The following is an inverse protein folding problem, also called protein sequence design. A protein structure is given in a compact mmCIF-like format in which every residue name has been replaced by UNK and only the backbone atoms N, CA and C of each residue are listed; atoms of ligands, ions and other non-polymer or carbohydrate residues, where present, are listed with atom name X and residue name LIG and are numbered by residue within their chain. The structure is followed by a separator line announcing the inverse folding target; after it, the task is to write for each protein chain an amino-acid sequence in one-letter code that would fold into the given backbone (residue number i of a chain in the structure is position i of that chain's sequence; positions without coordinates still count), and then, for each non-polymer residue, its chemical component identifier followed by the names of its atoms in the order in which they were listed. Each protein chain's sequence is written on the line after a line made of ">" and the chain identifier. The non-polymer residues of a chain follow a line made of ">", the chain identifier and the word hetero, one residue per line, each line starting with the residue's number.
data_IF_549389667234
#
_entry.id   IF_549389667234
#
_cell.length_a   1.000
_cell.length_b   1.000
_cell.length_c   1.000
_cell.angle_alpha   90.00
_cell.angle_beta   90.00
_cell.angle_gamma   90.00
#
_symmetry.space_group_name_H-M   'P 1'
#
loop_
_entity.id
_entity.type
_entity.pdbx_description
1 polymer ?
#
# COMPACT_ATOMS: atom_id res chain seq x y z
N UNK A 1 -18.63 27.57 -2.27
CA UNK A 1 -18.46 26.71 -3.62
C UNK A 1 -18.52 25.40 -3.17
N UNK A 2 -19.14 24.04 -2.96
CA UNK A 2 -18.64 22.74 -1.35
C UNK A 2 -17.86 22.22 -2.64
N UNK A 3 -18.54 22.36 -4.32
CA UNK A 3 -18.23 21.26 -5.25
C UNK A 3 -16.55 21.02 -5.49
N UNK A 4 -15.94 22.69 -5.96
CA UNK A 4 -14.68 22.11 -6.21
C UNK A 4 -13.61 21.44 -4.98
N UNK A 5 -14.45 21.44 -3.47
CA UNK A 5 -12.98 21.14 -2.72
C UNK A 5 -13.44 19.35 -2.75
N UNK A 6 -15.00 19.11 -2.55
CA UNK A 6 -15.23 17.87 -2.75
C UNK A 6 -14.42 16.85 -4.17
N UNK A 7 -14.71 17.98 -4.95
CA UNK A 7 -14.26 16.94 -6.27
C UNK A 7 -12.36 17.13 -5.67
N UNK A 8 -11.48 18.32 -5.31
CA UNK A 8 -10.42 17.94 -5.19
C UNK A 8 -9.36 16.69 -4.22
N UNK A 9 -10.54 16.58 -3.12
CA UNK A 9 -10.60 15.45 -1.90
C UNK A 9 -10.79 13.82 -2.32
N UNK A 10 -11.97 13.75 -3.40
CA UNK A 10 -11.67 12.53 -4.23
C UNK A 10 -10.47 11.95 -5.23
N UNK A 11 -10.25 13.22 -6.41
CA UNK A 11 -9.17 13.11 -7.06
C UNK A 11 -8.22 12.82 -6.36
N UNK A 12 -7.28 13.48 -4.91
CA UNK A 12 -6.37 12.92 -4.51
C UNK A 12 -6.38 11.95 -3.35
N UNK A 13 -7.43 11.27 -3.31
CA UNK A 13 -7.61 10.16 -2.56
C UNK A 13 -7.60 8.98 -3.44
N UNK A 14 -8.38 8.91 -5.03
CA UNK A 14 -8.48 8.06 -6.08
C UNK A 14 -7.00 7.87 -6.86
N UNK A 15 -6.62 8.92 -6.86
CA UNK A 15 -4.43 9.33 -7.37
C UNK A 15 -3.87 8.55 -5.93
N UNK A 16 -4.16 8.17 -5.29
CA UNK A 16 -3.22 7.87 -3.80
C UNK A 16 -3.20 6.32 -4.50
N UNK A 17 -5.13 5.95 -4.32
CA UNK A 17 -5.64 4.70 -4.23
C UNK A 17 -4.56 4.24 -5.86
N UNK A 18 -4.73 4.34 -6.67
CA UNK A 18 -3.83 4.10 -8.34
C UNK A 18 -2.65 4.14 -8.06
N UNK A 19 -1.67 5.04 -7.14
CA UNK A 19 -0.24 5.35 -7.16
C UNK A 19 0.14 4.08 -5.83
N UNK A 20 -1.02 3.65 -5.10
CA UNK A 20 -0.69 2.45 -3.95
C UNK A 20 -0.80 1.37 -4.95
N UNK A 21 -1.65 0.96 -5.57
CA UNK A 21 -2.60 -0.18 -6.06
C UNK A 21 -1.23 -0.60 -7.15
N UNK A 22 -0.79 0.83 -7.91
CA UNK A 22 0.37 0.47 -9.16
C UNK A 22 1.94 -0.24 -8.12
N UNK A 23 2.42 0.61 -6.96
CA UNK A 23 3.65 0.53 -6.66
C UNK A 23 3.86 -1.13 -5.98
N UNK A 24 2.37 -1.80 -5.58
CA UNK A 24 2.53 -3.07 -5.05
C UNK A 24 2.52 -3.92 -6.27
N UNK A 25 1.67 -3.68 -7.22
CA UNK A 25 1.74 -5.07 -8.61
C UNK A 25 3.13 -4.70 -8.95
N UNK A 26 3.88 -3.68 -9.03
CA UNK A 26 5.33 -3.50 -9.88
C UNK A 26 6.56 -4.03 -8.54
N UNK A 27 6.16 -4.00 -7.69
CA UNK A 27 6.92 -4.64 -6.39
C UNK A 27 6.78 -6.55 -6.48
N UNK A 28 5.25 -6.85 -6.75
CA UNK A 28 5.24 -7.81 -6.52
C UNK A 28 5.37 -8.70 -8.34
N UNK A 29 5.39 -8.17 -9.59
CA UNK A 29 6.43 -8.30 -10.81
C UNK A 29 7.36 -8.76 -10.81
N UNK A 30 8.44 -8.18 -9.75
CA UNK A 30 10.14 -8.20 -9.35
C UNK A 30 10.29 -9.32 -8.52
N UNK A 31 9.11 -9.68 -7.49
CA UNK A 31 9.47 -10.77 -7.04
C UNK A 31 9.47 -11.79 -7.56
N UNK A 32 8.00 -12.35 -8.28
CA UNK A 32 7.95 -12.93 -9.11
C UNK A 32 8.73 -13.39 -10.26
N UNK A 33 9.35 -12.36 -11.03
CA UNK A 33 10.56 -12.56 -11.85
C UNK A 33 11.63 -13.20 -11.04
N UNK A 34 12.29 -13.00 -10.19
CA UNK A 34 13.28 -13.68 -9.26
C UNK A 34 13.08 -15.00 -8.95
N UNK A 35 12.05 -15.20 -8.16
CA UNK A 35 10.90 -16.51 -7.80
C UNK A 35 11.69 -17.72 -9.52
N UNK A 36 10.97 -17.09 -10.47
CA UNK A 36 10.89 -17.99 -11.40
C UNK A 36 12.28 -17.98 -12.56
N UNK A 37 13.21 -16.74 -11.88
CA UNK A 37 14.86 -17.12 -12.71
C UNK A 37 15.35 -17.87 -11.58
N UNK A 38 15.27 -18.23 -10.44
CA UNK A 38 15.99 -19.61 -9.48
C UNK A 38 15.47 -20.52 -9.64
N UNK A 39 14.09 -20.58 -10.15
CA UNK A 39 13.71 -22.00 -10.63
C UNK A 39 14.12 -22.52 -11.43
N UNK A 40 14.19 -21.55 -12.31
CA UNK A 40 14.87 -22.01 -13.83
C UNK A 40 15.99 -22.21 -14.05
N UNK A 41 16.90 -21.30 -13.40
CA UNK A 41 18.61 -21.75 -12.79
C UNK A 41 19.02 -23.33 -12.14
N UNK A 42 17.81 -23.68 -10.99
CA UNK A 42 17.72 -25.13 -10.23
C UNK A 42 17.30 -26.17 -11.37
N UNK A 43 16.65 -25.87 -12.49
CA UNK A 43 16.12 -27.03 -13.44
C UNK A 43 16.73 -26.70 -14.27
N UNK A 44 17.51 -25.98 -14.60
CA UNK A 44 18.57 -26.30 -15.93
C UNK A 44 20.31 -26.80 -15.24
N UNK A 45 20.07 -26.49 -14.04
CA UNK A 45 21.25 -26.88 -13.72
C UNK A 45 20.87 -28.52 -12.90
N UNK A 46 19.92 -29.10 -12.62
CA UNK A 46 19.74 -30.08 -12.31
C UNK A 46 19.59 -31.47 -14.08
N UNK A 47 19.13 -30.31 -14.98
CA UNK A 47 19.59 -31.23 -16.49
C UNK A 47 20.76 -31.26 -17.23
N UNK A 48 21.30 -30.10 -17.03
CA UNK A 48 22.39 -29.48 -18.11
C UNK A 48 23.62 -29.93 -16.79
N UNK A 49 23.44 -29.94 -15.72
CA UNK A 49 24.51 -29.62 -14.68
C UNK A 49 25.77 -30.99 -14.77
N UNK A 50 26.56 -31.39 -14.27
CA UNK A 50 27.57 -32.37 -13.60
C UNK A 50 26.75 -32.54 -12.65
N UNK A 51 26.64 -33.97 -12.64
CA UNK A 51 25.90 -34.64 -11.27
C UNK A 51 26.77 -34.57 -9.93
N UNK A 52 25.99 -33.77 -9.06
CA UNK A 52 26.58 -33.47 -8.28
C UNK A 52 26.58 -34.97 -7.15
N UNK A 53 27.59 -34.95 -6.36
CA UNK A 53 27.98 -36.13 -5.36
C UNK A 53 26.44 -36.01 -4.55
N UNK A 54 25.84 -37.26 -4.36
CA UNK A 54 24.59 -36.88 -3.54
C UNK A 54 24.98 -37.01 -2.34
N UNK A 55 24.10 -35.99 -1.47
CA UNK A 55 24.63 -35.47 -0.19
C UNK A 55 23.54 -36.61 0.96
N UNK A 56 24.43 -36.63 2.12
CA UNK A 56 23.65 -37.95 2.59
C UNK A 56 22.54 -37.35 3.32
N UNK A 57 21.44 -39.00 3.04
CA UNK A 57 20.15 -38.42 2.96
C UNK A 57 19.39 -37.52 4.58
N UNK A 58 19.37 -36.38 4.02
CA UNK A 58 18.89 -35.48 4.89
C UNK A 58 17.25 -35.46 5.71
N UNK A 59 16.91 -35.43 6.90
CA UNK A 59 16.09 -36.27 7.34
C UNK A 59 14.83 -34.67 6.23
N UNK A 60 13.70 -35.91 6.23
CA UNK A 60 12.69 -34.82 4.58
C UNK A 60 12.12 -33.63 5.74
N UNK A 61 12.82 -32.53 5.60
CA UNK A 61 11.96 -31.13 5.76
C UNK A 61 10.62 -31.29 5.13
N UNK A 62 9.31 -31.32 5.27
CA UNK A 62 8.08 -30.94 4.97
C UNK A 62 8.75 -29.63 4.69
N UNK A 63 8.69 -29.00 3.59
CA UNK A 63 8.84 -27.41 2.82
C UNK A 63 7.64 -27.64 3.52
N UNK A 64 6.95 -26.10 3.48
CA UNK A 64 5.49 -25.76 4.33
C UNK A 64 4.93 -25.28 2.96
N UNK A 65 3.72 -25.82 2.68
CA UNK A 65 3.50 -25.40 1.24
C UNK A 65 3.62 -24.15 1.51
N UNK A 66 3.28 -23.57 0.00
CA UNK A 66 3.51 -21.93 -0.68
C UNK A 66 2.29 -21.22 -0.14
N UNK A 67 0.85 -22.29 0.47
CA UNK A 67 -0.29 -22.05 0.83
C UNK A 67 0.02 -21.29 1.98
N UNK A 68 0.67 -22.25 3.01
CA UNK A 68 0.82 -22.14 4.44
C UNK A 68 1.58 -21.07 4.77
N UNK A 69 2.53 -21.09 3.97
CA UNK A 69 3.75 -19.86 3.94
C UNK A 69 2.59 -18.29 3.86
N UNK A 70 1.85 -18.38 2.69
CA UNK A 70 0.99 -17.45 2.03
C UNK A 70 0.13 -16.86 3.42
N UNK A 71 -0.69 -17.76 3.69
CA UNK A 71 -1.79 -17.79 4.82
C UNK A 71 -1.06 -16.94 6.45
N UNK A 72 0.18 -17.48 6.36
CA UNK A 72 1.09 -17.36 7.90
C UNK A 72 1.12 -15.72 7.55
N UNK A 73 1.91 -15.38 6.25
CA UNK A 73 2.26 -13.98 5.72
C UNK A 73 1.09 -13.09 5.92
N UNK A 74 0.14 -13.07 5.55
CA UNK A 74 -1.27 -12.80 5.30
C UNK A 74 -1.61 -12.03 7.30
N UNK A 75 -1.55 -13.26 7.60
CA UNK A 75 -2.17 -13.30 9.24
C UNK A 75 -1.42 -12.17 9.80
N UNK A 76 0.24 -12.28 9.60
CA UNK A 76 0.98 -11.57 10.05
C UNK A 76 1.00 -10.15 9.95
N UNK A 77 0.74 -9.88 8.80
CA UNK A 77 0.33 -8.55 7.99
C UNK A 77 -0.80 -7.88 8.48
N UNK A 78 -2.13 -8.64 8.14
CA UNK A 78 -3.09 -8.69 9.31
C UNK A 78 -2.65 -8.02 10.45
N UNK A 79 -2.36 -9.18 11.43
CA UNK A 79 -1.89 -8.36 13.02
C UNK A 79 -1.43 -7.30 12.88
N UNK A 80 -0.30 -7.32 12.01
CA UNK A 80 0.34 -5.58 12.09
C UNK A 80 -0.45 -4.69 11.56
N UNK A 81 -1.40 -4.17 11.11
CA UNK A 81 -2.22 -3.63 10.63
C UNK A 81 -3.22 -3.24 11.88
N UNK A 82 -3.49 -4.45 12.37
CA UNK A 82 -4.88 -4.52 13.39
C UNK A 82 -4.31 -3.58 14.42
N UNK A 83 -2.95 -4.59 14.67
CA UNK A 83 -2.24 -3.55 15.98
C UNK A 83 -1.85 -2.17 15.73
N UNK A 84 -1.41 -1.89 14.82
CA UNK A 84 -0.82 0.04 14.52
C UNK A 84 -2.35 0.94 14.28
N UNK A 85 -3.49 -0.10 13.95
CA UNK A 85 -5.20 0.82 14.25
C UNK A 85 -5.17 0.94 15.63
N UNK A 86 -4.98 -0.22 16.40
CA UNK A 86 -5.39 -0.07 17.86
C UNK A 86 -4.75 0.97 18.75
N UNK A 87 -3.19 0.53 18.39
CA UNK A 87 -2.55 1.85 18.70
C UNK A 87 -2.47 3.21 18.33
N UNK A 88 -3.05 3.65 17.40
CA UNK A 88 -3.10 4.98 16.80
C UNK A 88 -4.39 5.42 17.43
N UNK A 89 -3.70 6.73 18.10
CA UNK A 89 -4.38 7.96 18.28
C UNK A 89 -5.52 8.63 17.21
N UNK A 90 -6.57 7.92 17.74
CA UNK A 90 -7.58 8.21 16.29
C UNK A 90 -7.93 9.99 17.06
N UNK A 91 -8.16 10.42 18.38
CA UNK A 91 -7.89 12.04 18.48
C UNK A 91 -7.00 13.06 18.17
N UNK A 92 -5.77 12.32 18.48
CA UNK A 92 -4.75 12.99 17.66
C UNK A 92 -5.08 13.04 15.92
N UNK A 93 -5.40 11.91 15.42
CA UNK A 93 -5.86 11.81 13.89
C UNK A 93 -6.88 12.88 13.49
N UNK A 94 -8.26 12.66 14.22
CA UNK A 94 -8.99 13.78 13.99
C UNK A 94 -9.14 14.99 14.63
N UNK A 95 -8.08 15.63 15.40
CA UNK A 95 -7.26 16.64 15.93
C UNK A 95 -7.16 17.28 14.04
N UNK A 96 -6.09 16.29 14.02
CA UNK A 96 -5.11 16.63 12.59
C UNK A 96 -6.33 17.11 11.31
N UNK A 97 -6.72 16.09 11.37
CA UNK A 97 -8.40 16.53 9.97
C UNK A 97 -8.74 16.99 10.35
N UNK A 98 -9.73 17.69 11.71
CA UNK A 98 -10.55 19.02 11.90
C UNK A 98 -9.53 20.15 11.67
N UNK A 99 -8.23 20.47 12.28
CA UNK A 99 -7.55 21.45 11.39
C UNK A 99 -7.37 21.43 10.02
N UNK A 100 -7.14 20.27 9.51
CA UNK A 100 -7.03 20.08 8.34
C UNK A 100 -7.87 21.28 7.51
N UNK A 101 -9.40 20.45 7.51
CA UNK A 101 -10.66 20.89 7.00
C UNK A 101 -10.80 21.86 7.41
N UNK A 102 -10.53 22.60 8.89
CA UNK A 102 -10.37 23.87 9.16
C UNK A 102 -10.14 25.09 8.50
N UNK A 103 -8.83 24.95 8.58
CA UNK A 103 -7.82 25.61 7.65
C UNK A 103 -8.27 26.13 5.96
N UNK A 104 -8.85 24.51 5.98
CA UNK A 104 -9.65 24.72 3.68
C UNK A 104 -10.72 25.54 4.07
N UNK A 105 -11.45 25.71 5.29
CA UNK A 105 -12.58 25.81 5.25
C UNK A 105 -12.66 27.36 5.97
N UNK A 106 -11.81 28.02 6.72
CA UNK A 106 -11.55 29.49 6.65
C UNK A 106 -10.85 29.81 5.58
N UNK A 107 -9.83 29.34 4.79
CA UNK A 107 -9.26 30.04 3.83
C UNK A 107 -10.97 29.68 2.65
N UNK A 108 -11.14 29.22 2.64
CA UNK A 108 -12.87 28.80 1.62
C UNK A 108 -13.69 30.45 1.76
N UNK A 109 -13.50 30.29 3.19
CA UNK A 109 -15.07 31.30 3.86
C UNK A 109 -14.61 32.75 3.34
N UNK A 110 -13.17 32.79 3.87
CA UNK A 110 -12.27 34.38 3.35
C UNK A 110 -12.10 34.62 2.42
N UNK A 111 -12.23 33.83 1.42
CA UNK A 111 -12.28 34.26 -0.18
C UNK A 111 -13.35 34.25 -0.46
N UNK A 112 -14.34 33.62 0.02
CA UNK A 112 -15.82 33.40 -0.64
C UNK A 112 -16.44 35.37 0.32
N UNK A 113 -16.34 36.09 1.08
CA UNK A 113 -16.67 37.24 1.30
C UNK A 113 -15.63 38.22 0.84
N UNK A 114 -14.61 38.16 0.00
CA UNK A 114 -13.56 38.82 -0.52
C UNK A 114 -15.18 39.35 -2.21
N UNK A 115 -14.99 38.30 -2.57
CA UNK A 115 -15.66 37.96 -3.87
C UNK A 115 -16.54 38.50 -4.22
N UNK A 116 -17.96 38.44 -2.99
CA UNK A 116 -18.79 39.07 -2.58
C UNK A 116 -19.12 40.23 -2.72
N UNK A 117 -18.08 40.98 -1.93
CA UNK A 117 -17.66 42.87 -2.09
C UNK A 117 -17.60 43.11 -3.04
N UNK A 118 -17.08 42.76 -4.14
CA UNK A 118 -16.43 42.90 -5.67
C UNK A 118 -17.60 42.88 -6.12
N UNK A 119 -18.72 41.54 -6.08
CA UNK A 119 -20.10 41.81 -7.09
C UNK A 119 -21.14 42.52 -6.86
N UNK A 120 -21.05 42.91 -5.42
CA UNK A 120 -22.41 44.01 -4.55
C UNK A 120 -21.79 45.55 -4.70
N UNK A 121 -20.32 45.55 -5.07
CA UNK A 121 -19.94 47.05 -5.22
C UNK A 121 -20.26 47.30 -6.70
N UNK A 122 -20.51 46.92 -7.42
CA UNK A 122 -20.81 47.13 -9.10
C UNK A 122 -22.38 47.66 -9.38
#
# INVERSE_FOLDING_TARGET
>A
MGFTTGLLGGFTLTTALIHLSLSIHARNRVAQSASLHQQSLVLNQLVDGPSLPLPPSAPRAVQAGVWETAKDRWNAELEGNVKKLQSTDWNGVRDQMEEGVSRLWRRAFQKGREGVVEVVGK
#
